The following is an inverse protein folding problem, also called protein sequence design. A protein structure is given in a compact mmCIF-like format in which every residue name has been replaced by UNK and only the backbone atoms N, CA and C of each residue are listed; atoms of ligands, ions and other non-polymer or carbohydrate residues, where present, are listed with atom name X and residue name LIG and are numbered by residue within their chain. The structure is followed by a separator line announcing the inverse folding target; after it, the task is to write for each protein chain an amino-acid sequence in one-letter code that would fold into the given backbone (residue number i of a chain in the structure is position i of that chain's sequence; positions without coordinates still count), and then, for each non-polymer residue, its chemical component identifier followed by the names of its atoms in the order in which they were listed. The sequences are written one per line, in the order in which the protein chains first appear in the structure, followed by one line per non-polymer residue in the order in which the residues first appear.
data_IF_149604426188
#
_entry.id   IF_149604426188
#
_cell.length_a   1.000
_cell.length_b   1.000
_cell.length_c   1.000
_cell.angle_alpha   90.00
_cell.angle_beta   90.00
_cell.angle_gamma   90.00
#
_symmetry.space_group_name_H-M   'P 1'
#
loop_
_entity.id
_entity.type
_entity.pdbx_description
1 polymer ?
#
# COMPACT_ATOMS: atom_id res chain seq x y z
N UNK A 1 -19.87 17.60 -22.06
CA UNK A 1 -19.49 19.22 -22.15
C UNK A 1 -18.29 19.35 -20.70
N UNK A 2 -17.30 19.52 -21.41
CA UNK A 2 -16.39 20.55 -20.38
C UNK A 2 -16.45 21.27 -19.17
N UNK A 3 -16.68 21.68 -18.28
CA UNK A 3 -16.97 22.93 -17.86
C UNK A 3 -15.81 22.85 -16.76
N UNK A 4 -14.94 24.56 -16.70
CA UNK A 4 -14.44 24.76 -15.62
C UNK A 4 -14.71 25.67 -14.74
N UNK A 5 -14.67 25.59 -13.12
CA UNK A 5 -15.31 25.84 -12.21
C UNK A 5 -14.22 26.36 -11.20
N UNK A 6 -14.64 27.52 -10.45
CA UNK A 6 -13.48 27.70 -9.02
C UNK A 6 -14.65 27.73 -7.81
N UNK A 7 -13.94 27.26 -7.26
CA UNK A 7 -14.01 27.22 -5.41
C UNK A 7 -14.40 28.84 -5.15
N UNK A 8 -15.44 29.14 -4.29
CA UNK A 8 -15.83 30.32 -3.99
C UNK A 8 -15.91 29.94 -2.10
N UNK A 9 -15.43 30.25 -1.37
CA UNK A 9 -15.30 29.66 0.46
C UNK A 9 -16.48 30.57 0.91
N UNK A 10 -16.69 32.05 0.34
CA UNK A 10 -17.89 32.40 1.05
C UNK A 10 -18.75 32.64 0.33
N UNK A 11 -19.31 31.68 -0.67
CA UNK A 11 -20.72 31.70 -1.23
C UNK A 11 -21.56 31.03 -0.49
N UNK A 12 -22.52 32.13 0.03
CA UNK A 12 -23.65 31.66 1.18
C UNK A 12 -24.39 29.89 0.82
N UNK A 13 -24.34 30.07 -0.82
CA UNK A 13 -25.36 29.12 -1.33
C UNK A 13 -24.74 27.45 -1.21
N UNK A 14 -25.62 26.36 -1.09
CA UNK A 14 -25.07 25.04 -0.22
C UNK A 14 -23.77 24.85 -1.52
N UNK A 15 -23.87 25.32 -2.72
CA UNK A 15 -22.72 24.72 -4.04
C UNK A 15 -21.50 25.89 -3.89
N UNK A 16 -20.64 25.66 -3.42
CA UNK A 16 -19.58 26.54 -3.68
C UNK A 16 -18.66 26.35 -5.03
N UNK A 17 -19.10 25.53 -5.53
CA UNK A 17 -18.04 25.52 -7.03
C UNK A 17 -19.09 26.51 -8.08
N UNK A 18 -18.07 27.63 -8.73
CA UNK A 18 -19.05 28.75 -9.45
C UNK A 18 -18.33 27.99 -10.63
N UNK A 19 -19.27 27.99 -11.58
CA UNK A 19 -18.69 27.51 -12.83
C UNK A 19 -17.79 29.01 -13.92
N UNK A 20 -16.83 29.07 -14.38
CA UNK A 20 -16.11 29.91 -15.06
C UNK A 20 -16.25 30.33 -16.67
N UNK A 21 -15.91 29.06 -17.50
CA UNK A 21 -16.29 28.73 -18.71
C UNK A 21 -16.40 27.47 -19.51
N UNK A 22 -17.00 26.75 -20.62
CA UNK A 22 -17.17 25.99 -20.85
C UNK A 22 -15.46 25.81 -21.68
N UNK A 23 -15.29 24.17 -21.34
CA UNK A 23 -13.88 23.82 -22.24
C UNK A 23 -13.94 23.04 -23.40
N UNK A 24 -13.89 23.90 -24.77
CA UNK A 24 -14.34 23.60 -25.76
C UNK A 24 -13.23 22.55 -26.72
N UNK A 25 -11.82 22.80 -26.02
CA UNK A 25 -10.93 21.80 -26.39
C UNK A 25 -11.18 20.53 -25.72
N UNK A 26 -10.99 20.65 -24.00
CA UNK A 26 -11.40 19.55 -23.59
C UNK A 26 -12.24 18.80 -23.82
N UNK A 27 -14.16 19.20 -24.08
CA UNK A 27 -15.25 18.85 -24.49
C UNK A 27 -14.51 18.31 -25.66
N UNK A 28 -14.03 18.63 -26.94
CA UNK A 28 -13.54 17.75 -28.08
C UNK A 28 -12.47 16.81 -27.95
N UNK A 29 -11.98 16.67 -27.25
CA UNK A 29 -10.98 14.97 -26.51
C UNK A 29 -11.49 14.50 -25.72
N UNK A 30 -12.72 14.74 -25.06
CA UNK A 30 -13.82 13.80 -24.67
C UNK A 30 -14.18 12.73 -25.61
N UNK A 31 -15.18 13.85 -26.74
CA UNK A 31 -16.14 13.26 -27.67
C UNK A 31 -15.12 12.21 -28.39
N UNK A 32 -13.81 12.68 -28.83
CA UNK A 32 -12.79 11.55 -29.30
C UNK A 32 -12.32 10.55 -28.61
N UNK A 33 -12.95 10.51 -27.25
CA UNK A 33 -12.35 9.43 -26.57
C UNK A 33 -10.93 9.66 -26.60
N UNK A 34 -10.12 10.71 -26.43
CA UNK A 34 -9.05 11.09 -25.59
C UNK A 34 -8.53 10.85 -24.07
N UNK A 35 -7.89 10.83 -23.47
CA UNK A 35 -7.58 10.33 -21.99
C UNK A 35 -7.68 11.83 -21.44
N UNK A 36 -7.08 12.66 -21.93
CA UNK A 36 -6.51 13.79 -21.40
C UNK A 36 -7.52 15.37 -20.99
N UNK A 37 -8.60 14.44 -21.44
CA UNK A 37 -9.87 15.94 -21.04
C UNK A 37 -10.51 16.42 -19.92
N UNK A 38 -10.10 15.78 -18.97
CA UNK A 38 -10.05 16.48 -17.20
C UNK A 38 -8.85 16.06 -16.49
N UNK A 39 -9.26 16.33 -15.30
CA UNK A 39 -8.14 16.48 -13.95
C UNK A 39 -8.26 14.82 -13.81
N UNK A 40 -7.02 14.70 -13.59
CA UNK A 40 -7.20 13.18 -12.52
C UNK A 40 -7.40 13.42 -11.32
N UNK A 41 -7.69 12.26 -10.43
CA UNK A 41 -8.45 12.69 -9.22
C UNK A 41 -7.36 13.18 -8.42
N UNK A 42 -5.95 12.77 -8.15
CA UNK A 42 -5.15 12.64 -7.58
C UNK A 42 -4.95 14.41 -7.91
N UNK A 43 -5.05 15.41 -8.60
CA UNK A 43 -4.66 16.47 -9.10
C UNK A 43 -5.96 17.54 -8.36
N UNK A 44 -7.40 16.77 -8.37
CA UNK A 44 -8.62 17.31 -8.00
C UNK A 44 -8.41 16.99 -6.25
N UNK A 45 -7.83 16.47 -5.90
CA UNK A 45 -7.68 15.54 -4.88
C UNK A 45 -6.68 16.82 -3.86
N UNK A 46 -5.59 16.98 -4.78
CA UNK A 46 -4.53 18.25 -4.50
C UNK A 46 -5.23 19.23 -4.34
N UNK A 47 -5.86 19.61 -5.43
CA UNK A 47 -6.14 21.17 -5.29
C UNK A 47 -7.41 21.42 -4.38
N UNK A 48 -7.93 20.30 -3.82
CA UNK A 48 -9.23 20.56 -2.91
C UNK A 48 -8.32 20.63 -1.58
N UNK A 49 -7.64 19.86 -1.07
CA UNK A 49 -6.74 20.07 -0.03
C UNK A 49 -6.14 21.22 -0.11
N UNK A 50 -5.41 22.21 -1.06
CA UNK A 50 -4.79 23.33 -1.05
C UNK A 50 -5.78 24.41 -1.22
N UNK A 51 -6.83 24.39 -1.62
CA UNK A 51 -8.24 24.85 -1.17
C UNK A 51 -8.58 25.20 0.30
N UNK A 52 -8.88 23.98 0.79
CA UNK A 52 -8.74 23.73 2.55
C UNK A 52 -7.77 24.10 3.47
N UNK A 53 -6.75 24.22 2.85
CA UNK A 53 -5.61 24.41 3.65
C UNK A 53 -4.59 25.15 2.55
N UNK A 54 -4.74 26.74 2.99
CA UNK A 54 -3.67 27.40 2.04
C UNK A 54 -2.29 27.87 2.71
N UNK A 55 -1.63 27.83 1.58
CA UNK A 55 -0.53 28.16 2.85
C UNK A 55 -0.40 29.62 2.66
N UNK A 56 0.13 30.14 3.85
CA UNK A 56 -0.20 31.52 4.12
C UNK A 56 1.39 31.88 4.52
N UNK A 57 1.19 33.30 4.05
CA UNK A 57 2.11 33.87 3.83
C UNK A 57 2.90 34.12 5.17
N UNK A 58 2.69 33.79 6.62
CA UNK A 58 3.14 33.70 7.68
C UNK A 58 4.03 32.61 8.05
N UNK A 59 3.15 31.19 7.11
CA UNK A 59 3.99 29.79 6.63
C UNK A 59 5.37 29.86 6.11
N UNK A 60 5.49 30.81 4.94
CA UNK A 60 6.34 31.05 4.05
C UNK A 60 7.56 32.00 4.97
N UNK A 61 7.18 33.59 5.85
CA UNK A 61 7.69 34.00 6.23
C UNK A 61 8.28 33.70 7.61
N UNK A 62 7.60 33.16 8.63
CA UNK A 62 8.06 32.79 9.65
C UNK A 62 8.13 31.37 10.27
N UNK A 63 7.64 30.42 9.46
CA UNK A 63 7.93 29.29 9.97
C UNK A 63 6.56 28.59 10.81
N UNK A 64 5.99 29.66 11.47
CA UNK A 64 4.84 29.10 12.03
C UNK A 64 3.34 28.94 11.57
N UNK A 65 2.68 27.94 12.24
CA UNK A 65 1.50 27.86 11.76
C UNK A 65 1.72 26.45 10.38
N UNK A 66 2.45 25.94 10.34
CA UNK A 66 2.66 25.18 9.86
C UNK A 66 1.99 23.91 10.49
N UNK A 67 0.58 23.28 9.93
CA UNK A 67 0.43 22.01 10.67
C UNK A 67 1.26 20.84 10.59
N UNK A 68 1.05 20.12 11.95
CA UNK A 68 1.81 19.10 12.54
C UNK A 68 1.14 17.92 11.68
N UNK A 69 -0.27 18.22 10.78
CA UNK A 69 -0.47 17.31 10.01
C UNK A 69 -0.34 17.45 8.28
N UNK A 70 0.44 17.46 7.85
CA UNK A 70 0.96 17.07 6.67
C UNK A 70 0.37 15.39 7.20
N UNK A 71 -0.91 15.65 6.14
CA UNK A 71 -1.29 14.03 6.16
C UNK A 71 -0.31 13.08 5.31
N UNK A 72 0.58 12.05 5.95
CA UNK A 72 1.72 11.39 5.83
C UNK A 72 0.97 11.04 4.17
N UNK A 73 1.44 12.01 2.82
CA UNK A 73 1.66 11.70 1.83
C UNK A 73 2.87 11.45 1.21
N UNK A 74 3.82 10.60 2.70
CA UNK A 74 4.52 9.82 1.95
C UNK A 74 4.38 9.01 0.76
N UNK A 75 4.19 9.92 -0.30
CA UNK A 75 4.24 8.80 -1.79
C UNK A 75 5.63 8.01 -1.63
N UNK A 76 6.07 7.05 -0.82
CA UNK A 76 7.41 6.28 -0.95
C UNK A 76 8.08 5.89 -2.63
N UNK A 77 6.42 5.91 -3.52
CA UNK A 77 7.01 5.49 -5.16
C UNK A 77 6.37 6.65 -5.86
N UNK A 78 7.19 7.96 -6.18
CA UNK A 78 6.71 8.45 -7.78
C UNK A 78 7.57 7.75 -8.28
N UNK A 79 6.33 7.16 -9.39
CA UNK A 79 6.64 6.58 -10.38
C UNK A 79 6.87 7.63 -11.70
N UNK A 80 8.20 8.48 -11.69
CA UNK A 80 8.59 8.93 -12.62
C UNK A 80 8.70 8.61 -13.69
N UNK A 81 8.65 8.81 -14.72
CA UNK A 81 9.29 7.84 -16.20
C UNK A 81 10.68 8.58 -16.64
N UNK A 82 11.54 9.08 -15.46
CA UNK A 82 12.49 9.28 -15.61
C UNK A 82 13.75 8.24 -15.66
N UNK A 83 14.61 7.68 -16.42
CA UNK A 83 15.20 6.59 -16.59
C UNK A 83 16.34 7.00 -15.76
N UNK A 84 16.22 6.11 -14.86
CA UNK A 84 17.07 6.44 -13.20
C UNK A 84 18.45 5.70 -13.52
N UNK A 85 20.04 6.16 -13.45
CA UNK A 85 20.98 4.98 -13.68
C UNK A 85 21.03 3.23 -13.02
N UNK A 86 20.20 3.29 -11.74
CA UNK A 86 20.03 2.44 -10.78
C UNK A 86 18.77 1.60 -11.81
N UNK A 87 18.06 1.60 -13.05
CA UNK A 87 17.44 0.90 -13.55
C UNK A 87 17.87 -0.61 -13.49
N UNK A 88 18.98 -1.00 -13.70
CA UNK A 88 19.74 -2.23 -13.72
C UNK A 88 20.06 -3.01 -12.61
N UNK A 89 19.88 -2.27 -11.95
CA UNK A 89 20.34 -2.81 -9.92
C UNK A 89 18.74 -3.19 -9.93
N UNK A 90 18.21 -2.29 -9.68
CA UNK A 90 16.35 -2.22 -9.44
C UNK A 90 15.68 -3.49 -9.99
N UNK A 91 16.07 -3.86 -11.47
CA UNK A 91 15.63 -4.94 -12.05
C UNK A 91 16.26 -6.08 -11.96
N UNK A 92 17.80 -5.81 -11.49
CA UNK A 92 18.17 -7.76 -10.96
C UNK A 92 17.68 -7.86 -9.68
N UNK A 93 17.51 -6.78 -9.19
CA UNK A 93 17.16 -7.57 -7.70
C UNK A 93 15.73 -8.40 -7.68
N UNK A 94 14.43 -7.21 -8.66
CA UNK A 94 13.47 -7.38 -8.88
C UNK A 94 12.86 -9.21 -9.39
N UNK A 95 13.33 -9.06 -10.82
CA UNK A 95 13.39 -9.93 -11.39
C UNK A 95 14.25 -10.95 -11.11
N UNK A 96 15.32 -11.43 -10.43
CA UNK A 96 16.22 -12.32 -10.02
C UNK A 96 16.20 -12.12 -8.66
N UNK A 97 16.89 -11.26 -8.40
CA UNK A 97 17.21 -12.07 -6.61
C UNK A 97 15.77 -12.33 -5.81
N UNK A 98 14.64 -11.64 -5.73
CA UNK A 98 13.39 -11.52 -5.00
C UNK A 98 12.66 -12.84 -5.84
N UNK A 99 13.11 -13.01 -6.84
CA UNK A 99 11.95 -13.83 -7.84
C UNK A 99 12.89 -15.48 -7.50
N UNK A 100 14.21 -15.78 -7.10
CA UNK A 100 15.13 -16.82 -6.56
C UNK A 100 14.31 -17.10 -4.91
N UNK A 101 14.45 -15.75 -4.08
CA UNK A 101 13.88 -16.46 -2.92
C UNK A 101 12.61 -16.49 -3.43
N UNK A 102 11.74 -16.15 -3.53
CA UNK A 102 10.19 -16.32 -3.48
C UNK A 102 9.73 -17.88 -3.45
N UNK A 103 10.49 -18.15 -5.04
CA UNK A 103 10.03 -19.36 -5.73
C UNK A 103 10.96 -20.55 -4.73
N UNK A 104 12.26 -20.27 -4.58
CA UNK A 104 13.17 -21.01 -3.89
C UNK A 104 12.52 -22.29 -2.70
N UNK A 105 11.72 -21.14 -2.01
CA UNK A 105 10.95 -21.29 -0.35
C UNK A 105 9.82 -21.68 -0.52
N UNK A 106 9.04 -21.50 -1.66
CA UNK A 106 7.53 -21.46 -1.45
C UNK A 106 7.15 -22.88 -2.30
N UNK A 107 6.11 -23.49 -1.76
CA UNK A 107 5.53 -24.39 -2.76
C UNK A 107 4.21 -24.47 -2.98
N UNK A 108 3.40 -24.94 -4.04
CA UNK A 108 1.94 -24.66 -5.03
C UNK A 108 0.80 -24.45 -3.33
N UNK A 109 0.26 -23.98 -3.33
CA UNK A 109 -0.61 -23.61 -2.08
C UNK A 109 -0.29 -22.92 -0.58
N UNK A 110 1.71 -22.91 -0.57
CA UNK A 110 1.50 -22.32 0.70
C UNK A 110 0.91 -21.03 0.99
N UNK A 111 0.70 -20.02 2.73
CA UNK A 111 0.20 -19.26 2.09
C UNK A 111 1.74 -18.31 2.91
N UNK A 112 1.79 -16.73 2.46
CA UNK A 112 2.87 -16.17 2.55
C UNK A 112 1.98 -14.37 3.45
N UNK A 113 2.76 -14.37 4.61
CA UNK A 113 2.69 -12.75 5.09
C UNK A 113 4.01 -12.23 4.42
N UNK A 114 3.73 -10.93 4.05
CA UNK A 114 4.63 -9.90 3.65
C UNK A 114 4.79 -8.81 4.73
N UNK A 115 5.64 -8.65 5.28
CA UNK A 115 5.42 -7.31 6.80
C UNK A 115 5.91 -6.03 5.95
N UNK A 116 6.22 -5.76 4.41
CA UNK A 116 6.35 -4.76 4.25
C UNK A 116 6.26 -4.48 2.49
N UNK A 117 4.56 -5.22 1.77
CA UNK A 117 3.88 -5.23 1.11
C UNK A 117 4.65 -4.37 0.00
N UNK A 118 4.83 -2.97 0.15
CA UNK A 118 4.69 -1.67 -0.66
C UNK A 118 3.01 -1.88 -1.30
N UNK A 119 3.58 -1.42 -3.24
CA UNK A 119 2.64 -1.53 -3.90
C UNK A 119 2.44 -2.96 -4.50
N UNK A 120 2.58 -3.84 -3.67
CA UNK A 120 2.51 -5.27 -4.17
C UNK A 120 3.04 -5.11 -5.37
N UNK A 121 4.27 -5.53 -5.62
CA UNK A 121 5.16 -5.55 -6.20
C UNK A 121 5.63 -6.74 -6.55
N UNK A 122 5.72 -7.70 -5.60
CA UNK A 122 6.04 -9.65 -5.82
C UNK A 122 4.89 -10.11 -6.10
N UNK A 123 3.77 -9.83 -6.26
CA UNK A 123 2.42 -10.25 -7.22
C UNK A 123 2.61 -10.97 -8.21
N UNK A 124 3.03 -10.78 -9.30
CA UNK A 124 3.78 -12.05 -10.17
C UNK A 124 4.65 -12.62 -9.90
N UNK A 125 5.83 -12.80 -8.36
CA UNK A 125 6.13 -13.83 -8.27
C UNK A 125 4.97 -14.90 -7.22
N UNK A 126 4.19 -14.25 -6.78
CA UNK A 126 2.91 -15.06 -5.62
C UNK A 126 2.53 -15.85 -7.06
N UNK A 127 2.35 -15.48 -7.92
CA UNK A 127 1.04 -15.97 -9.40
C UNK A 127 1.75 -16.73 -9.85
N UNK A 128 3.13 -16.97 -9.86
CA UNK A 128 4.03 -17.97 -10.33
C UNK A 128 4.19 -19.25 -9.23
N UNK A 129 4.99 -18.73 -8.31
CA UNK A 129 4.77 -19.67 -6.75
C UNK A 129 3.43 -20.56 -6.97
N UNK A 130 2.09 -20.02 -7.19
CA UNK A 130 0.70 -20.52 -7.04
C UNK A 130 0.60 -20.58 -5.85
N UNK A 131 0.82 -19.76 -5.05
CA UNK A 131 0.61 -19.07 -3.64
C UNK A 131 -0.94 -19.57 -3.44
N UNK A 132 -1.52 -19.89 -2.06
CA UNK A 132 -3.06 -20.18 -1.95
C UNK A 132 -3.65 -18.33 -1.60
N UNK A 133 -2.70 -17.96 -0.51
CA UNK A 133 -2.75 -16.70 -0.23
C UNK A 133 -1.71 -15.93 0.72
N UNK A 134 -2.53 -14.53 0.26
CA UNK A 134 -0.97 -13.95 1.06
C UNK A 134 -1.91 -12.65 2.20
N UNK A 135 -1.02 -12.30 2.97
CA UNK A 135 -1.13 -11.01 3.54
C UNK A 135 0.00 -10.21 3.78
N UNK A 136 -0.30 -9.03 2.87
CA UNK A 136 0.36 -7.94 2.88
C UNK A 136 -0.08 -6.77 4.01
N UNK A 137 0.90 -6.38 4.69
CA UNK A 137 1.35 -5.58 5.81
C UNK A 137 2.08 -4.00 4.96
N UNK A 138 1.60 -2.81 5.06
CA UNK A 138 2.64 -1.90 5.09
C UNK A 138 2.30 -0.49 5.45
N UNK A 139 3.38 0.29 6.05
CA UNK A 139 3.29 1.57 7.19
C UNK A 139 2.53 2.51 6.24
N UNK A 140 2.60 2.65 5.33
CA UNK A 140 2.42 3.83 4.21
C UNK A 140 0.93 3.19 3.71
N UNK A 141 -0.13 4.39 4.13
CA UNK A 141 -1.23 4.51 3.58
C UNK A 141 -1.45 3.87 2.08
N UNK A 142 -0.54 5.00 1.41
CA UNK A 142 -0.69 5.32 0.02
C UNK A 142 -0.22 3.77 -0.58
N UNK A 143 0.72 2.76 -0.42
CA UNK A 143 1.15 2.06 -0.63
C UNK A 143 -0.20 1.34 -0.65
N UNK A 144 -0.70 0.77 0.42
CA UNK A 144 -1.89 -0.10 -0.03
C UNK A 144 -2.99 0.20 -0.82
N UNK A 145 -3.62 2.00 -0.36
CA UNK A 145 -4.81 2.10 -0.69
C UNK A 145 -5.02 2.78 -1.66
N UNK A 146 -4.35 3.29 -2.64
CA UNK A 146 -3.67 4.46 -3.84
C UNK A 146 -4.73 3.90 -4.84
N UNK A 147 -5.86 4.41 -5.04
CA UNK A 147 -6.12 3.57 -6.03
C UNK A 147 -5.93 3.59 -7.55
N UNK A 148 -4.98 3.86 -8.10
CA UNK A 148 -3.90 4.27 -9.28
C UNK A 148 -3.19 2.26 -8.90
N UNK A 149 -2.15 2.71 -8.38
CA UNK A 149 -1.61 1.78 -8.30
C UNK A 149 -1.17 1.16 -6.50
N UNK A 150 -1.77 1.58 -5.62
CA UNK A 150 -1.65 0.76 -4.63
C UNK A 150 -1.81 -0.62 -4.60
N UNK A 151 -1.07 -1.32 -3.64
CA UNK A 151 -1.43 -2.86 -3.37
C UNK A 151 -2.55 -3.45 -4.15
N UNK A 152 -3.62 -2.53 -3.39
CA UNK A 152 -5.32 -3.28 -3.40
C UNK A 152 -5.70 -3.06 -4.68
N UNK A 153 -5.51 -1.67 -5.43
CA UNK A 153 -5.66 -1.57 -7.38
C UNK A 153 -5.03 -2.60 -7.65
N UNK A 154 -3.69 -2.78 -7.31
CA UNK A 154 -3.03 -3.37 -8.72
C UNK A 154 -3.42 -5.05 -8.17
N UNK A 155 -3.74 -5.44 -6.92
CA UNK A 155 -4.46 -6.83 -7.17
C UNK A 155 -5.62 -7.21 -7.91
N UNK A 156 -6.61 -5.74 -7.99
CA UNK A 156 -7.84 -6.04 -8.78
C UNK A 156 -7.50 -5.80 -10.19
N UNK A 157 -6.70 -5.19 -10.47
CA UNK A 157 -6.36 -5.40 -12.09
C UNK A 157 -6.31 -6.55 -12.17
N UNK A 158 -4.58 -7.00 -11.68
CA UNK A 158 -4.39 -8.07 -12.06
C UNK A 158 -5.39 -9.21 -12.22
N UNK A 159 -6.19 -9.47 -10.93
CA UNK A 159 -7.61 -10.16 -11.36
C UNK A 159 -8.58 -10.23 -12.19
N UNK A 160 -8.19 -9.52 -12.66
CA UNK A 160 -9.40 -9.64 -13.90
C UNK A 160 -8.33 -9.90 -15.45
N UNK A 161 -7.10 -10.14 -15.01
CA UNK A 161 -6.34 -10.50 -16.52
C UNK A 161 -6.20 -12.26 -15.89
N UNK A 162 -5.75 -12.48 -14.33
CA UNK A 162 -5.13 -14.07 -14.51
C UNK A 162 -6.74 -14.29 -13.54
N UNK A 163 -6.91 -15.30 -14.20
CA UNK A 163 -7.94 -16.77 -14.14
C UNK A 163 -7.22 -17.26 -12.81
N UNK A 164 -6.11 -17.54 -12.43
CA UNK A 164 -5.78 -18.24 -11.41
C UNK A 164 -4.34 -17.23 -10.93
N UNK A 165 -4.71 -16.77 -9.25
CA UNK A 165 -4.03 -16.74 -8.90
C UNK A 165 -4.34 -16.33 -7.06
N UNK A 166 -3.25 -16.01 -5.99
CA UNK A 166 -3.52 -16.40 -4.96
C UNK A 166 -4.12 -14.96 -4.77
N UNK A 167 -5.41 -15.54 -3.83
CA UNK A 167 -6.19 -14.61 -2.93
C UNK A 167 -5.22 -13.88 -1.52
N UNK A 168 -5.29 -12.52 -2.00
CA UNK A 168 -4.96 -11.68 -1.21
C UNK A 168 -5.26 -10.48 -0.28
N UNK A 169 -5.03 -10.26 1.33
CA UNK A 169 -5.89 -9.40 1.61
C UNK A 169 -4.48 -8.10 2.17
N UNK A 170 -4.87 -6.75 2.10
CA UNK A 170 -3.81 -5.79 2.44
C UNK A 170 -4.19 -5.03 3.38
N UNK A 171 -3.58 -4.57 4.52
CA UNK A 171 -3.64 -3.17 5.68
C UNK A 171 -2.50 -3.11 5.78
N UNK A 172 -2.82 -1.62 6.41
CA UNK A 172 -2.40 -0.43 6.28
C UNK A 172 -2.23 -0.65 7.63
N UNK A 173 -0.57 -1.10 8.76
CA UNK A 173 -0.41 -1.15 9.74
C UNK A 173 1.48 -1.37 9.88
N UNK A 174 1.73 -0.80 10.85
CA UNK A 174 3.33 -0.88 11.31
C UNK A 174 3.83 -2.44 11.86
N UNK A 175 4.89 -3.22 11.03
CA UNK A 175 5.09 -3.87 11.20
C UNK A 175 6.05 -4.66 12.48
N UNK A 176 6.52 -3.22 12.95
CA UNK A 176 7.42 -2.97 14.20
C UNK A 176 6.38 -3.90 15.36
N UNK A 177 5.20 -3.04 15.29
CA UNK A 177 4.45 -3.86 16.79
C UNK A 177 3.55 -4.79 15.85
N UNK A 178 2.94 -5.37 17.46
CA UNK A 178 3.03 -6.56 17.22
C UNK A 178 1.20 -6.97 16.24
N UNK A 179 1.38 -8.27 15.46
CA UNK A 179 0.20 -7.84 14.29
C UNK A 179 -0.72 -9.26 14.69
N UNK A 180 -0.09 -10.19 15.62
CA UNK A 180 -1.53 -11.44 15.67
C UNK A 180 -2.40 -10.97 16.55
N UNK A 181 -2.22 -9.57 17.56
CA UNK A 181 -3.51 -9.47 18.07
C UNK A 181 -3.91 -8.37 17.26
N UNK A 182 -3.71 -7.63 16.28
CA UNK A 182 -3.98 -6.43 15.37
C UNK A 182 -3.45 -5.12 16.14
N UNK A 183 -2.70 -5.28 17.19
CA UNK A 183 -2.17 -3.58 17.64
C UNK A 183 -1.44 -3.37 16.77
N UNK A 184 -0.72 -3.82 15.50
CA UNK A 184 0.21 -3.42 14.54
C UNK A 184 -0.68 -2.29 13.78
N UNK A 185 -1.88 -2.50 13.31
CA UNK A 185 -2.78 -2.09 12.88
C UNK A 185 -3.79 -0.18 12.96
N UNK A 186 -3.37 0.64 11.86
CA UNK A 186 -3.89 1.91 12.31
C UNK A 186 -5.23 1.95 11.99
N UNK A 187 -5.97 1.43 11.38
CA UNK A 187 -7.90 1.31 11.57
C UNK A 187 -8.24 0.38 12.26
N UNK A 188 -9.10 0.51 12.67
CA UNK A 188 -10.36 -0.90 13.96
C UNK A 188 -10.57 -1.90 12.13
N UNK A 189 -11.15 -1.48 10.97
CA UNK A 189 -11.25 -2.39 10.01
C UNK A 189 -9.93 -3.49 9.99
N UNK A 190 -8.72 -2.73 9.52
CA UNK A 190 -7.46 -3.18 9.21
C UNK A 190 -7.59 -4.56 10.84
N UNK A 191 -7.65 -3.90 11.99
CA UNK A 191 -7.23 -4.84 13.06
C UNK A 191 -8.63 -6.16 12.97
N UNK A 192 -9.52 -5.68 12.72
CA UNK A 192 -10.52 -6.64 12.41
C UNK A 192 -10.41 -7.95 11.72
N UNK A 193 -10.14 -7.01 10.21
CA UNK A 193 -9.24 -7.77 9.14
C UNK A 193 -7.91 -9.10 9.79
N UNK A 194 -6.98 -8.40 10.31
CA UNK A 194 -6.08 -8.68 10.81
C UNK A 194 -6.51 -9.76 11.95
N UNK A 195 -6.82 -9.52 12.96
CA UNK A 195 -7.53 -10.44 13.88
C UNK A 195 -8.46 -11.99 13.32
N UNK A 196 -9.37 -11.28 12.06
CA UNK A 196 -9.76 -12.81 11.61
C UNK A 196 -9.12 -13.83 10.86
N UNK A 197 -7.58 -13.22 10.16
CA UNK A 197 -6.83 -13.86 9.36
C UNK A 197 -5.90 -15.08 10.36
N UNK A 198 -5.65 -14.29 11.32
CA UNK A 198 -5.29 -15.44 12.91
C UNK A 198 -6.34 -16.12 13.79
N UNK A 199 -7.41 -16.09 13.55
CA UNK A 199 -8.51 -16.53 13.80
C UNK A 199 -8.68 -16.03 15.29
N UNK A 200 -8.71 -14.49 15.31
CA UNK A 200 -9.02 -14.07 16.59
C UNK A 200 -10.69 -13.28 16.46
N UNK A 201 -11.21 -13.70 17.69
CA UNK A 201 -12.53 -13.00 17.78
C UNK A 201 -14.04 -13.74 17.01
N UNK A 202 -14.68 -13.10 16.63
CA UNK A 202 -16.08 -13.45 16.05
C UNK A 202 -16.30 -14.21 14.53
N UNK A 203 -16.43 -15.07 14.04
CA UNK A 203 -16.28 -15.72 12.67
C UNK A 203 -17.56 -15.39 12.44
N UNK A 204 -17.88 -13.82 11.89
CA UNK A 204 -19.10 -12.91 11.59
C UNK A 204 -19.30 -12.65 10.01
N UNK A 205 -19.89 -13.29 9.02
CA UNK A 205 -19.87 -13.19 7.56
C UNK A 205 -20.14 -11.02 7.34
N UNK A 206 -21.23 -11.00 8.50
CA UNK A 206 -21.96 -9.62 8.42
C UNK A 206 -20.73 -8.37 9.18
N UNK A 207 -19.87 -8.71 9.94
CA UNK A 207 -18.87 -7.80 10.38
C UNK A 207 -17.36 -8.21 9.81
N UNK A 208 -17.73 -9.43 8.86
CA UNK A 208 -15.99 -9.46 8.17
C UNK A 208 -16.13 -9.29 6.79
N UNK A 209 -17.48 -9.08 6.31
CA UNK A 209 -17.60 -9.10 4.80
C UNK A 209 -17.43 -10.50 3.90
N UNK A 210 -17.76 -10.57 2.81
CA UNK A 210 -17.07 -11.62 1.76
C UNK A 210 -16.02 -11.98 1.71
N UNK A 211 -15.11 -10.56 1.54
CA UNK A 211 -13.79 -11.24 1.31
C UNK A 211 -13.11 -11.55 2.52
N UNK A 212 -13.08 -11.14 3.72
CA UNK A 212 -12.57 -11.41 4.66
C UNK A 212 -13.32 -13.05 5.22
N UNK A 213 -14.03 -13.27 5.62
CA UNK A 213 -14.88 -14.48 5.98
C UNK A 213 -14.17 -15.83 5.82
N UNK A 214 -14.25 -15.87 3.96
CA UNK A 214 -13.33 -17.50 3.62
C UNK A 214 -12.31 -17.54 4.18
N UNK A 215 -11.55 -16.62 4.35
CA UNK A 215 -10.32 -16.51 4.88
C UNK A 215 -9.36 -16.39 6.67
N UNK A 216 -11.08 -16.48 7.15
CA UNK A 216 -10.79 -16.79 8.69
C UNK A 216 -9.85 -17.97 9.36
N UNK A 217 -8.71 -17.22 9.82
CA UNK A 217 -8.05 -18.13 10.44
C UNK A 217 -6.87 -19.18 9.75
N UNK A 218 -7.11 -18.52 8.55
CA UNK A 218 -5.62 -18.56 7.50
C UNK A 218 -4.41 -18.99 8.28
N UNK A 219 -4.35 -17.91 8.96
CA UNK A 219 -3.08 -17.60 9.22
C UNK A 219 -2.87 -18.03 11.21
N UNK A 220 -3.88 -19.14 11.28
CA UNK A 220 -3.49 -19.63 12.66
C UNK A 220 -2.45 -19.81 13.39
N UNK A 221 -2.23 -21.10 12.41
CA UNK A 221 -0.85 -22.08 12.13
C UNK A 221 0.39 -21.03 12.52
N UNK A 222 0.15 -19.82 11.66
CA UNK A 222 1.68 -18.89 10.92
C UNK A 222 1.20 -19.31 9.76
N UNK A 223 2.05 -18.52 8.89
CA UNK A 223 3.04 -18.57 7.46
C UNK A 223 3.55 -19.68 6.96
N UNK A 224 3.63 -20.29 6.14
CA UNK A 224 4.46 -21.04 5.58
C UNK A 224 6.07 -20.01 5.08
N UNK A 225 5.89 -18.63 4.34
CA UNK A 225 6.68 -17.67 4.20
C UNK A 225 6.32 -16.97 4.81
N UNK A 226 7.47 -16.04 5.41
CA UNK A 226 7.45 -14.87 6.16
C UNK A 226 8.43 -14.07 5.06
N UNK A 227 8.44 -12.61 4.58
CA UNK A 227 9.04 -12.23 3.39
C UNK A 227 9.07 -10.85 3.65
N UNK A 228 10.09 -9.49 4.27
CA UNK A 228 10.43 -8.78 4.08
C UNK A 228 11.82 -8.38 2.93
N UNK A 229 11.33 -7.56 2.04
CA UNK A 229 11.71 -7.15 0.61
C UNK A 229 12.21 -5.55 0.94
N UNK A 230 13.62 -5.23 1.11
CA UNK A 230 14.45 -4.08 1.01
C UNK A 230 13.60 -3.54 2.17
N UNK A 231 12.82 -3.89 3.49
CA UNK A 231 12.71 -3.36 4.28
C UNK A 231 12.89 -3.66 5.45
N UNK A 232 13.71 -4.94 5.90
CA UNK A 232 14.13 -4.90 7.27
C UNK A 232 15.07 -4.52 8.19
N UNK A 233 16.09 -3.24 7.52
CA UNK A 233 16.38 -2.06 8.01
C UNK A 233 15.48 -0.87 8.77
N UNK A 234 14.50 -0.83 8.20
CA UNK A 234 13.84 0.09 9.30
C UNK A 234 13.49 -0.22 10.64
N UNK A 235 13.64 -1.55 11.01
CA UNK A 235 12.84 -2.02 12.19
C UNK A 235 14.40 -2.17 12.80
N UNK A 236 15.21 -1.47 12.54
CA UNK A 236 16.44 -1.26 13.65
C UNK A 236 16.38 -0.08 13.81
N UNK A 237 15.45 0.54 13.56
CA UNK A 237 15.59 1.99 13.93
C UNK A 237 15.68 2.47 16.23
N UNK A 238 15.09 1.49 16.19
CA UNK A 238 15.10 1.37 17.57
C UNK A 238 14.78 -0.06 18.30
N UNK A 239 15.38 -0.49 19.71
CA UNK A 239 14.95 -1.70 19.66
C UNK A 239 13.40 -2.44 20.38
N UNK A 240 12.64 -1.27 20.36
CA UNK A 240 11.23 -1.96 20.74
C UNK A 240 10.64 -2.72 19.04
N UNK A 241 10.98 -1.54 18.02
CA UNK A 241 10.34 -1.78 16.55
C UNK A 241 11.55 -2.77 16.40
N UNK A 242 13.17 -3.48 16.50
CA UNK A 242 13.10 -4.75 16.47
C UNK A 242 12.62 -5.78 17.30
N UNK A 243 12.44 -5.85 18.39
CA UNK A 243 12.09 -6.63 19.50
C UNK A 243 10.57 -6.63 18.59
N UNK A 244 9.74 -5.94 18.13
CA UNK A 244 7.90 -6.07 17.71
C UNK A 244 8.31 -6.81 16.48
N UNK A 245 8.86 -6.74 15.65
CA UNK A 245 9.49 -7.48 14.18
C UNK A 245 10.09 -9.47 14.28
N UNK A 246 10.75 -9.05 15.31
CA UNK A 246 11.53 -10.13 15.98
C UNK A 246 9.98 -11.26 16.08
N UNK A 247 9.29 -10.90 17.30
CA UNK A 247 8.24 -11.18 17.86
C UNK A 247 7.52 -11.63 16.65
N UNK A 248 6.58 -11.27 15.78
CA UNK A 248 6.20 -11.03 14.35
C UNK A 248 6.79 -12.12 13.34
N UNK A 249 7.83 -12.42 13.61
CA UNK A 249 8.64 -13.41 12.94
C UNK A 249 8.23 -14.34 13.47
N UNK A 250 8.59 -14.91 15.02
CA UNK A 250 8.33 -16.05 16.14
C UNK A 250 6.44 -16.41 15.54
N UNK A 251 5.74 -15.73 15.94
CA UNK A 251 4.11 -15.90 16.08
C UNK A 251 3.63 -15.82 14.61
N UNK A 252 3.89 -15.02 13.76
CA UNK A 252 3.57 -15.38 12.75
C UNK A 252 3.85 -16.62 11.05
N UNK A 253 4.97 -16.75 11.64
CA UNK A 253 5.93 -17.89 10.87
C UNK A 253 5.44 -19.26 11.50
N UNK A 254 5.08 -19.96 10.62
CA UNK A 254 4.50 -21.66 10.71
C UNK A 254 6.11 -22.07 11.43
N UNK A 255 5.77 -23.61 12.08
CA UNK A 255 7.00 -24.36 12.49
C UNK A 255 7.26 -25.15 11.33
N UNK A 256 8.57 -24.78 10.44
CA UNK A 256 9.39 -25.57 9.50
C UNK A 256 9.34 -24.28 8.23
N UNK A 257 7.90 -23.09 8.59
CA UNK A 257 8.54 -22.38 7.49
C UNK A 257 9.56 -21.57 6.96
N UNK A 258 9.91 -20.52 6.12
CA UNK A 258 10.76 -19.99 6.11
C UNK A 258 10.82 -18.30 6.24
N UNK A 259 11.62 -17.90 6.59
CA UNK A 259 11.61 -16.50 7.09
C UNK A 259 12.87 -15.85 5.44
N UNK A 260 12.60 -14.85 4.70
CA UNK A 260 13.44 -14.42 3.71
C UNK A 260 13.21 -12.82 3.30
N UNK A 261 14.72 -12.10 3.73
CA UNK A 261 14.30 -10.97 3.39
C UNK A 261 15.74 -10.16 2.70
N UNK A 262 16.23 -9.00 1.65
CA UNK A 262 16.75 -8.09 1.37
C UNK A 262 17.14 -7.25 2.19
N UNK A 263 18.08 -6.85 2.29
CA UNK A 263 18.46 -5.48 2.23
C UNK A 263 19.80 -5.13 2.10
N UNK A 264 19.90 -3.57 2.40
CA UNK A 264 21.60 -3.11 1.88
C UNK A 264 22.75 -3.78 2.66
N UNK A 265 23.50 -3.85 2.38
CA UNK A 265 25.27 -4.08 2.92
C UNK A 265 25.43 -3.13 4.33
N UNK A 266 25.15 -3.00 4.85
CA UNK A 266 25.65 -1.81 5.88
C UNK A 266 27.07 -1.65 5.90
N UNK A 267 27.52 -2.72 5.65
CA UNK A 267 29.61 -2.21 5.68
C UNK A 267 29.92 -1.33 4.39
N UNK A 268 29.16 -1.69 3.35
CA UNK A 268 28.87 -1.02 2.00
C UNK A 268 28.61 0.35 1.89
N UNK A 269 27.11 0.55 3.02
CA UNK A 269 26.39 1.76 2.57
C UNK A 269 27.52 2.74 3.39
N UNK A 270 28.14 2.58 4.52
CA UNK A 270 28.60 3.19 5.76
C UNK A 270 29.99 3.41 5.85
N UNK A 271 31.00 2.65 4.40
CA UNK A 271 32.19 2.82 4.55
C UNK A 271 32.30 3.42 2.89
#
# INVERSE_FOLDING_TARGET
MIVEFKYVHENKEQWKWVPIRVRHDKTAELKAGLRNYGNAYHVANSNWHTIHHPITEEMITTGNNIPEYLEDTEVYYRNTKVETQTRSLRDFHNLYVKKKLIMGVSNQKDNLIDYAVGKAGDLPKWIRSKLNFVFGIDVSRDNIHNSIDGACARYLNNRKKYNKMPYALFVHGNSGARIRDGTAMNSERDKQTTQAVFGVGPKDKNVLGAGVYPHYAIGEDGFNVSSCQFAIHYFFENKNTLHGFMRNLSECTKLDGYFIATTYDGDTVFN
#
